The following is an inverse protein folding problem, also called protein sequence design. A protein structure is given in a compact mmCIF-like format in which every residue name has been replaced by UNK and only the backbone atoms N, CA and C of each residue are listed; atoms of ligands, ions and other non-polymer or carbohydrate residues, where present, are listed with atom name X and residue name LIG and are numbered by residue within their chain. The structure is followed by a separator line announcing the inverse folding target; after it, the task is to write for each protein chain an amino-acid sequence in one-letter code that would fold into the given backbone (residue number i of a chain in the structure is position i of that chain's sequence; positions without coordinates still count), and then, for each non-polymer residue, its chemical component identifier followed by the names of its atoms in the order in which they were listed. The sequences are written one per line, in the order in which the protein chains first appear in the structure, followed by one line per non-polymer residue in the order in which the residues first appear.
data_IF_546316243480
#
_entry.id   IF_546316243480
#
_cell.length_a   1.000
_cell.length_b   1.000
_cell.length_c   1.000
_cell.angle_alpha   90.00
_cell.angle_beta   90.00
_cell.angle_gamma   90.00
#
_symmetry.space_group_name_H-M   'P 1'
#
loop_
_entity.id
_entity.type
_entity.pdbx_description
1 polymer ?
#
# COMPACT_ATOMS: atom_id res chain seq x y z
N UNK A 1 -2.92 -1.05 -10.05
CA UNK A 1 -2.90 -2.17 -8.53
C UNK A 1 -3.40 -1.00 -7.94
N UNK A 2 -2.86 0.76 -7.75
CA UNK A 2 -3.59 1.57 -6.67
C UNK A 2 -4.95 2.09 -6.93
N UNK A 3 -5.41 2.08 -7.85
CA UNK A 3 -6.83 2.19 -7.96
C UNK A 3 -8.45 0.51 -8.19
N UNK A 4 -7.36 -0.34 -8.71
CA UNK A 4 -8.15 -1.44 -7.84
C UNK A 4 -8.01 -1.94 -6.65
N UNK A 5 -7.24 -1.78 -5.71
CA UNK A 5 -6.46 -1.76 -4.73
C UNK A 5 -7.66 -0.99 -3.81
N UNK A 6 -7.95 0.17 -4.19
CA UNK A 6 -8.71 1.35 -3.37
C UNK A 6 -10.04 1.02 -3.63
N UNK A 7 -10.57 -0.04 -4.81
CA UNK A 7 -11.64 -0.27 -4.96
C UNK A 7 -12.26 -2.13 -4.02
N UNK A 8 -11.40 -2.95 -4.54
CA UNK A 8 -11.41 -4.08 -3.79
C UNK A 8 -10.85 -4.83 -2.24
N UNK A 9 -9.91 -3.45 -2.23
CA UNK A 9 -9.26 -3.69 -0.26
C UNK A 9 -9.96 -2.33 -0.04
N UNK A 10 -10.78 -1.48 -0.42
CA UNK A 10 -10.59 -0.13 0.11
C UNK A 10 -9.43 0.79 0.87
N UNK A 11 -8.53 0.17 0.09
CA UNK A 11 -7.11 0.98 0.65
C UNK A 11 -7.20 2.78 0.58
N UNK A 12 -6.94 3.15 1.38
CA UNK A 12 -7.03 4.52 1.47
C UNK A 12 -5.89 5.05 2.30
N UNK A 13 -5.22 6.48 1.48
CA UNK A 13 -4.49 7.13 1.82
C UNK A 13 -4.31 8.48 2.10
N UNK A 14 -3.40 9.12 3.03
CA UNK A 14 -3.51 10.65 2.91
C UNK A 14 -3.70 11.22 1.45
N UNK A 15 -3.58 12.09 0.89
CA UNK A 15 -3.37 13.05 -0.16
C UNK A 15 -1.86 13.31 -0.88
N UNK A 16 -1.34 13.34 0.02
CA UNK A 16 0.25 13.19 -0.15
C UNK A 16 0.93 12.07 -0.56
N UNK A 17 0.36 11.10 -0.18
CA UNK A 17 0.52 9.55 -0.98
C UNK A 17 0.49 9.56 -2.51
N UNK A 18 -0.63 10.23 -2.63
CA UNK A 18 -1.05 10.00 -4.34
C UNK A 18 -0.15 10.90 -5.34
N UNK A 19 0.30 12.26 -4.96
CA UNK A 19 1.02 13.12 -5.14
C UNK A 19 2.56 12.34 -5.16
N UNK A 20 3.17 11.89 -3.94
CA UNK A 20 4.40 10.77 -4.53
C UNK A 20 4.38 9.31 -5.01
N UNK A 21 3.28 9.21 -5.07
CA UNK A 21 2.61 8.23 -6.18
C UNK A 21 2.95 8.84 -7.54
N UNK A 22 2.79 9.57 -7.73
CA UNK A 22 2.50 10.62 -9.61
C UNK A 22 4.65 10.76 -9.19
N UNK A 23 4.70 11.23 -8.73
CA UNK A 23 6.18 11.54 -8.66
C UNK A 23 7.06 10.32 -8.43
N UNK A 24 6.74 9.35 -8.21
CA UNK A 24 7.51 7.86 -8.02
C UNK A 24 7.21 7.49 -9.92
N UNK A 25 6.01 7.51 -10.39
CA UNK A 25 5.93 7.47 -11.62
C UNK A 25 6.52 8.16 -12.92
N UNK A 26 6.04 9.47 -12.74
CA UNK A 26 7.49 10.12 -13.06
C UNK A 26 8.91 10.24 -13.37
N UNK A 27 9.41 9.30 -12.12
CA UNK A 27 10.99 9.32 -11.89
C UNK A 27 11.07 8.46 -12.39
N UNK A 28 10.13 6.64 -12.12
CA UNK A 28 9.90 5.55 -12.88
C UNK A 28 10.63 5.72 -14.80
N UNK A 29 9.50 6.61 -15.16
CA UNK A 29 9.33 7.40 -16.90
C UNK A 29 10.48 7.52 -17.02
N UNK A 30 11.71 8.69 -16.26
CA UNK A 30 12.83 9.27 -16.58
C UNK A 30 14.05 8.02 -16.23
N UNK A 31 13.39 6.90 -15.60
CA UNK A 31 14.34 5.84 -15.07
C UNK A 31 14.59 4.96 -16.39
N UNK A 32 14.04 4.78 -16.80
CA UNK A 32 13.36 3.82 -17.86
C UNK A 32 13.62 4.49 -19.69
N UNK A 33 13.58 5.68 -19.77
CA UNK A 33 13.47 5.72 -20.88
C UNK A 33 14.98 7.21 -20.86
N UNK A 34 16.02 6.55 -21.61
CA UNK A 34 17.25 7.31 -22.15
C UNK A 34 16.89 8.76 -22.49
N UNK A 35 16.08 8.46 -23.59
CA UNK A 35 15.77 9.88 -24.01
C UNK A 35 14.08 9.93 -24.36
N UNK A 36 13.83 10.59 -23.33
CA UNK A 36 11.99 10.65 -23.32
C UNK A 36 11.70 11.55 -24.63
N UNK A 37 12.18 12.12 -25.96
CA UNK A 37 12.12 12.62 -26.61
C UNK A 37 11.70 11.97 -28.17
N UNK A 38 13.00 10.91 -28.04
CA UNK A 38 13.09 9.63 -29.49
C UNK A 38 11.83 8.65 -29.58
N UNK A 39 10.61 9.08 -28.56
CA UNK A 39 9.35 7.70 -28.52
C UNK A 39 8.70 7.92 -30.01
N UNK A 40 8.76 7.24 -30.76
CA UNK A 40 8.29 7.08 -31.93
C UNK A 40 6.75 6.51 -31.91
N UNK A 41 5.81 7.28 -32.40
CA UNK A 41 4.40 5.95 -32.34
C UNK A 41 3.96 5.38 -33.73
N UNK A 42 5.07 4.60 -34.11
CA UNK A 42 4.25 4.12 -35.45
C UNK A 42 3.23 2.53 -35.38
N UNK A 43 2.99 2.17 -36.26
CA UNK A 43 1.75 1.11 -35.87
C UNK A 43 1.98 0.19 -34.97
N UNK A 44 3.32 -0.73 -35.49
CA UNK A 44 3.79 -1.70 -34.78
C UNK A 44 4.00 -1.59 -33.43
N UNK A 45 4.74 -0.32 -32.99
CA UNK A 45 4.79 0.71 -31.84
C UNK A 45 3.18 0.69 -30.39
N UNK A 46 2.19 1.23 -31.70
CA UNK A 46 0.84 1.10 -30.99
C UNK A 46 0.62 -0.28 -30.57
N UNK A 47 0.70 -1.17 -31.06
CA UNK A 47 0.44 -2.61 -31.12
C UNK A 47 1.44 -2.95 -29.69
N UNK A 48 2.72 -2.99 -29.67
CA UNK A 48 3.71 -3.13 -28.16
C UNK A 48 3.14 -2.46 -27.11
N UNK A 49 2.49 -1.09 -27.31
CA UNK A 49 1.78 -0.21 -26.02
C UNK A 49 0.87 -0.98 -25.67
N UNK A 50 -0.21 -1.29 -26.62
CA UNK A 50 -1.45 -1.92 -26.16
C UNK A 50 -0.99 -3.18 -25.19
N UNK A 51 -0.51 -4.04 -25.95
CA UNK A 51 0.31 -5.43 -24.87
C UNK A 51 0.93 -5.12 -23.72
N UNK A 52 2.34 -4.12 -23.96
CA UNK A 52 2.74 -3.85 -22.37
C UNK A 52 1.62 -2.72 -21.81
N UNK A 53 0.27 -2.16 -22.01
CA UNK A 53 -0.72 -1.89 -21.17
C UNK A 53 -1.36 -2.97 -20.30
N UNK A 54 -1.62 -4.04 -21.19
CA UNK A 54 -2.54 -5.47 -20.53
C UNK A 54 -1.51 -6.34 -19.94
N UNK A 55 -0.24 -6.16 -20.04
CA UNK A 55 0.28 -6.81 -19.34
C UNK A 55 0.55 -6.19 -17.84
N UNK A 56 1.25 -4.53 -17.75
CA UNK A 56 0.45 -3.85 -16.27
C UNK A 56 -0.53 -3.85 -15.66
N UNK A 57 -1.79 -4.11 -16.41
CA UNK A 57 -2.95 -4.39 -15.93
C UNK A 57 -3.01 -5.63 -15.39
N UNK A 58 -2.88 -6.62 -15.75
CA UNK A 58 -2.66 -7.90 -15.14
C UNK A 58 -1.85 -8.19 -14.09
N UNK A 59 -0.31 -7.67 -14.18
CA UNK A 59 0.35 -7.39 -13.12
C UNK A 59 -0.19 -6.99 -11.61
N UNK A 60 -0.76 -5.36 -12.38
CA UNK A 60 -1.71 -4.71 -11.28
C UNK A 60 -2.61 -5.45 -10.23
N UNK A 61 -3.25 -6.38 -11.50
CA UNK A 61 -4.46 -6.92 -11.13
C UNK A 61 -4.08 -8.14 -9.98
N UNK A 62 -2.86 -8.85 -10.55
CA UNK A 62 -2.11 -9.91 -9.76
C UNK A 62 -1.92 -9.33 -8.18
N UNK A 63 -1.29 -8.40 -7.99
CA UNK A 63 -0.86 -7.86 -6.85
C UNK A 63 -2.32 -7.29 -5.75
N UNK A 64 -2.98 -6.81 -6.56
CA UNK A 64 -4.30 -6.59 -5.85
C UNK A 64 -5.38 -8.33 -5.37
N UNK A 65 -5.47 -8.83 -6.24
CA UNK A 65 -5.73 -10.22 -6.05
C UNK A 65 -4.80 -11.10 -5.15
N UNK A 66 -3.92 -10.78 -5.15
CA UNK A 66 -2.74 -11.73 -4.37
C UNK A 66 -3.01 -11.02 -2.75
N UNK A 67 -2.89 -10.19 -2.78
CA UNK A 67 -3.30 -9.08 -1.79
C UNK A 67 -4.68 -9.32 -0.30
N UNK A 68 -5.64 -9.77 -1.51
CA UNK A 68 -7.20 -9.85 -1.23
C UNK A 68 -6.94 -11.71 -0.92
N UNK A 69 -6.22 -12.21 -1.46
CA UNK A 69 -6.63 -14.10 -1.24
C UNK A 69 -5.76 -14.56 0.35
N UNK A 70 -4.09 -13.06 0.38
CA UNK A 70 -3.73 -13.70 1.46
C UNK A 70 -4.55 -12.91 2.62
N UNK A 71 -5.86 -12.73 3.03
CA UNK A 71 -6.67 -12.71 3.94
C UNK A 71 -7.14 -13.78 5.02
N UNK A 72 -7.28 -14.82 3.87
CA UNK A 72 -7.79 -15.85 4.30
C UNK A 72 -6.73 -17.15 3.78
N UNK A 73 -5.15 -17.34 3.29
CA UNK A 73 -4.81 -17.89 2.61
C UNK A 73 -3.29 -17.83 3.02
N UNK A 74 -2.26 -18.64 3.82
CA UNK A 74 -1.12 -18.47 3.76
C UNK A 74 -0.49 -18.13 2.45
N UNK A 75 1.10 -16.94 2.26
CA UNK A 75 2.09 -17.38 1.44
C UNK A 75 2.28 -17.90 0.94
N UNK A 76 3.07 -19.33 1.33
CA UNK A 76 3.09 -20.07 0.79
C UNK A 76 2.47 -20.65 0.28
N UNK A 77 1.26 -21.50 0.49
CA UNK A 77 0.21 -21.82 -0.68
C UNK A 77 -0.32 -21.37 -1.56
N UNK A 78 -0.39 -19.47 -1.65
CA UNK A 78 -0.90 -18.86 -2.45
C UNK A 78 0.23 -18.70 -3.35
N UNK A 79 1.64 -18.99 -3.02
CA UNK A 79 2.35 -19.63 -4.23
C UNK A 79 2.67 -20.31 -4.69
N UNK A 80 2.57 -21.74 -3.87
CA UNK A 80 1.72 -23.30 -4.92
C UNK A 80 0.48 -23.06 -5.46
N UNK A 81 -0.08 -22.30 -5.30
CA UNK A 81 -1.45 -22.83 -6.23
C UNK A 81 -1.08 -21.45 -7.48
N UNK A 82 -0.37 -20.39 -6.94
CA UNK A 82 -0.34 -19.48 -8.26
C UNK A 82 0.61 -20.30 -9.34
N UNK A 83 1.66 -20.66 -8.88
CA UNK A 83 2.83 -22.10 -10.18
C UNK A 83 1.97 -23.02 -10.55
N UNK A 84 1.20 -23.52 -9.78
CA UNK A 84 -0.02 -24.91 -9.92
C UNK A 84 -0.74 -24.25 -11.11
N UNK A 85 -1.43 -23.20 -11.10
CA UNK A 85 -2.65 -22.39 -11.89
C UNK A 85 -1.63 -22.72 -13.64
N UNK A 86 -0.75 -21.53 -13.21
CA UNK A 86 0.39 -21.47 -14.18
C UNK A 86 0.98 -22.46 -15.56
N UNK A 87 1.33 -23.75 -14.66
CA UNK A 87 1.66 -25.13 -15.32
C UNK A 87 0.69 -25.30 -15.93
N UNK A 88 -0.54 -25.07 -15.51
CA UNK A 88 -1.64 -25.90 -16.25
C UNK A 88 -1.91 -25.47 -17.11
N UNK A 89 -2.35 -24.22 -17.10
CA UNK A 89 -2.45 -22.66 -18.20
C UNK A 89 -1.59 -23.02 -19.55
N UNK A 90 -0.07 -22.80 -19.15
CA UNK A 90 1.01 -23.14 -19.67
C UNK A 90 1.59 -24.60 -20.52
N UNK A 91 0.15 -25.69 -20.32
CA UNK A 91 0.90 -26.79 -20.66
C UNK A 91 0.09 -26.18 -22.05
N UNK A 92 -1.02 -25.28 -22.27
CA UNK A 92 -1.38 -26.02 -23.41
C UNK A 92 -0.71 -25.39 -24.65
N UNK A 93 0.13 -24.25 -24.39
CA UNK A 93 0.98 -23.62 -25.85
C UNK A 93 2.13 -24.46 -25.78
N UNK A 94 2.50 -25.13 -24.68
CA UNK A 94 3.70 -25.92 -24.59
C UNK A 94 3.72 -27.41 -25.37
N UNK A 95 2.45 -28.14 -25.39
CA UNK A 95 2.39 -29.12 -26.15
C UNK A 95 2.73 -29.21 -27.49
N UNK A 96 2.53 -27.71 -28.23
CA UNK A 96 2.97 -27.35 -29.67
C UNK A 96 4.67 -27.82 -29.62
N UNK A 97 4.83 -27.22 -28.67
CA UNK A 97 6.73 -27.18 -28.81
C UNK A 97 7.40 -28.39 -28.13
N UNK A 98 6.54 -29.46 -27.88
CA UNK A 98 7.08 -30.08 -26.62
C UNK A 98 8.14 -31.14 -27.69
N UNK A 99 7.94 -31.50 -28.95
CA UNK A 99 9.33 -31.78 -29.71
C UNK A 99 11.06 -31.25 -29.80
N UNK A 100 10.67 -30.07 -29.31
CA UNK A 100 11.44 -29.12 -29.14
C UNK A 100 12.42 -28.72 -27.68
N UNK A 101 11.81 -29.98 -27.13
CA UNK A 101 12.61 -29.98 -25.65
C UNK A 101 13.67 -30.68 -25.98
N UNK A 102 13.85 -31.90 -26.50
CA UNK A 102 14.49 -32.90 -26.88
C UNK A 102 15.93 -32.39 -27.09
N UNK A 103 15.98 -31.08 -27.82
CA UNK A 103 17.37 -30.48 -28.99
C UNK A 103 17.64 -29.50 -27.86
N UNK A 104 17.12 -29.11 -26.36
CA UNK A 104 17.70 -28.00 -25.95
C UNK A 104 18.65 -28.94 -25.29
N UNK A 105 19.78 -27.87 -25.09
CA UNK A 105 21.20 -27.87 -24.39
C UNK A 105 21.21 -28.29 -23.06
N UNK A 106 21.83 -29.33 -22.37
CA UNK A 106 22.12 -29.51 -20.72
C UNK A 106 22.13 -28.31 -20.23
N UNK A 107 22.83 -27.48 -20.51
CA UNK A 107 23.48 -25.84 -20.33
C UNK A 107 22.36 -25.07 -19.86
N UNK A 108 21.20 -25.03 -20.99
CA UNK A 108 20.02 -24.06 -21.01
C UNK A 108 19.19 -24.60 -19.61
N UNK A 109 19.03 -25.66 -19.62
CA UNK A 109 18.14 -26.54 -18.84
C UNK A 109 18.94 -26.30 -17.49
N UNK A 110 20.13 -26.07 -17.15
CA UNK A 110 20.85 -25.98 -15.88
C UNK A 110 20.30 -24.44 -15.18
N UNK A 111 20.65 -23.75 -16.59
CA UNK A 111 20.12 -21.91 -16.19
C UNK A 111 19.05 -22.08 -15.76
N UNK A 112 17.45 -22.02 -16.86
CA UNK A 112 16.32 -22.61 -16.35
C UNK A 112 16.00 -23.09 -14.79
N UNK A 113 17.11 -24.24 -14.25
CA UNK A 113 16.79 -24.43 -12.84
C UNK A 113 16.84 -23.66 -11.74
N UNK A 114 18.16 -22.77 -12.06
CA UNK A 114 18.27 -21.99 -11.32
C UNK A 114 17.31 -20.48 -11.10
N UNK A 115 17.10 -19.94 -13.10
CA UNK A 115 15.92 -19.09 -12.84
C UNK A 115 14.65 -19.54 -12.06
N UNK A 116 14.25 -20.54 -12.12
CA UNK A 116 13.18 -20.80 -11.75
C UNK A 116 13.11 -20.95 -10.03
N UNK A 117 13.55 -21.35 -9.56
CA UNK A 117 14.37 -21.31 -7.88
C UNK A 117 14.46 -19.59 -7.19
N UNK A 118 15.38 -19.31 -8.29
CA UNK A 118 16.31 -18.37 -7.47
C UNK A 118 15.01 -17.14 -8.18
N UNK A 119 14.60 -16.74 -9.38
CA UNK A 119 13.96 -15.33 -9.40
C UNK A 119 12.23 -15.85 -9.65
N UNK A 120 11.70 -17.62 -9.96
CA UNK A 120 10.74 -17.62 -9.82
C UNK A 120 10.09 -17.86 -8.25
N UNK A 121 10.70 -19.34 -7.57
CA UNK A 121 10.05 -19.77 -6.57
C UNK A 121 10.24 -18.84 -5.04
N UNK A 122 11.75 -18.66 -4.95
CA UNK A 122 12.08 -18.06 -4.12
C UNK A 122 11.72 -16.48 -3.99
N UNK A 123 11.41 -15.90 -5.06
CA UNK A 123 11.32 -14.32 -5.38
C UNK A 123 9.70 -14.17 -5.09
N UNK A 124 8.85 -14.89 -5.76
CA UNK A 124 7.41 -14.98 -5.58
C UNK A 124 6.80 -15.61 -3.80
N UNK A 125 8.01 -15.95 -3.27
CA UNK A 125 7.67 -16.85 -2.05
C UNK A 125 7.84 -15.13 -1.41
N UNK A 126 9.12 -14.27 -1.23
CA UNK A 126 9.01 -13.42 -0.42
C UNK A 126 8.80 -12.35 -0.79
N UNK A 127 8.08 -12.30 -2.03
CA UNK A 127 7.07 -11.19 -2.73
C UNK A 127 6.06 -11.48 -2.07
N UNK A 128 5.16 -12.40 -1.60
CA UNK A 128 4.18 -12.79 -1.07
C UNK A 128 4.12 -12.70 0.48
N UNK A 129 5.11 -13.10 1.14
CA UNK A 129 5.52 -13.09 2.53
C UNK A 129 5.81 -11.18 2.88
N UNK A 130 6.07 -10.69 1.91
CA UNK A 130 5.89 -8.40 1.99
C UNK A 130 4.97 -8.74 1.75
N UNK A 131 4.12 -8.76 0.75
CA UNK A 131 2.70 -8.33 0.15
C UNK A 131 1.76 -8.65 1.69
N UNK A 132 2.23 -9.64 2.35
CA UNK A 132 1.34 -9.94 3.63
C UNK A 132 0.99 -8.74 4.46
N UNK A 133 2.39 -8.20 4.77
CA UNK A 133 2.65 -7.04 5.75
C UNK A 133 2.27 -5.59 5.77
N UNK A 134 1.78 -5.04 4.41
CA UNK A 134 2.19 -3.83 3.52
C UNK A 134 0.88 -4.00 2.86
N UNK A 135 0.25 -3.00 2.65
CA UNK A 135 -1.06 -2.20 1.53
C UNK A 135 0.03 -2.79 0.42
N UNK A 136 -1.26 -3.08 -0.54
CA UNK A 136 -0.74 -3.49 -1.82
C UNK A 136 -0.78 -2.26 -3.11
N UNK A 137 -0.96 -1.28 -2.28
CA UNK A 137 -1.18 0.27 -2.99
C UNK A 137 0.49 0.34 -2.64
N UNK A 138 1.32 0.34 -1.57
CA UNK A 138 2.60 0.77 -0.92
C UNK A 138 3.19 -0.30 -1.89
N UNK A 139 2.88 -1.78 -1.71
CA UNK A 139 3.94 -3.02 -2.76
C UNK A 139 4.17 -2.20 -4.14
N UNK A 140 2.83 -1.99 -4.98
CA UNK A 140 3.45 -1.51 -5.85
C UNK A 140 4.15 -0.32 -6.14
N UNK A 141 4.28 0.36 -5.47
CA UNK A 141 5.27 2.30 -5.80
C UNK A 141 6.32 1.39 -5.47
N UNK A 142 6.48 0.37 -4.40
CA UNK A 142 7.76 -0.49 -4.16
C UNK A 142 8.31 -1.18 -5.42
N UNK A 143 7.31 -2.10 -6.08
CA UNK A 143 7.77 -2.48 -7.55
C UNK A 143 8.40 -1.73 -8.22
N UNK A 144 8.30 -0.32 -8.35
CA UNK A 144 9.36 0.77 -8.94
C UNK A 144 10.66 0.71 -8.44
N UNK A 145 10.95 0.45 -7.86
CA UNK A 145 12.64 -0.41 -7.34
C UNK A 145 13.17 -1.21 -8.71
N UNK A 146 12.03 -2.02 -9.36
CA UNK A 146 13.11 -2.55 -10.45
C UNK A 146 13.77 -2.03 -11.76
N UNK A 147 12.66 -0.96 -12.38
CA UNK A 147 13.03 -0.23 -13.48
C UNK A 147 14.89 0.50 -12.85
N UNK A 148 14.76 1.17 -11.72
CA UNK A 148 16.08 1.37 -10.98
C UNK A 148 16.98 0.13 -11.28
N UNK A 149 16.72 -0.39 -9.93
CA UNK A 149 17.79 -1.65 -10.18
C UNK A 149 18.09 -2.31 -11.76
N UNK A 150 17.28 -2.45 -12.67
CA UNK A 150 17.90 -2.58 -14.37
C UNK A 150 19.22 -1.63 -14.45
N UNK A 151 18.83 -0.06 -14.10
CA UNK A 151 19.64 0.60 -14.70
C UNK A 151 20.96 0.97 -14.06
N UNK A 152 21.19 0.23 -12.69
CA UNK A 152 22.11 -0.03 -11.91
C UNK A 152 23.09 -0.98 -12.65
N UNK A 153 22.08 -2.06 -12.96
CA UNK A 153 23.11 -3.14 -13.29
C UNK A 153 23.80 -3.18 -14.62
N UNK A 154 22.52 -2.83 -15.18
CA UNK A 154 23.04 -2.20 -16.71
C UNK A 154 24.41 -1.32 -16.88
N UNK A 155 24.45 -0.29 -15.99
CA UNK A 155 25.69 0.51 -15.93
C UNK A 155 26.81 -0.36 -15.12
N UNK A 156 26.87 -1.50 -14.08
CA UNK A 156 28.03 -2.46 -13.86
C UNK A 156 28.60 -3.51 -14.51
N UNK A 157 27.15 -4.17 -15.16
CA UNK A 157 27.79 -4.72 -16.06
C UNK A 157 27.71 -4.87 -17.58
N UNK A 158 27.01 -4.08 -17.86
CA UNK A 158 27.39 -3.46 -19.46
C UNK A 158 28.22 -1.97 -19.95
N UNK A 159 28.75 -1.42 -18.36
CA UNK A 159 29.50 -0.02 -18.81
C UNK A 159 28.44 0.94 -19.67
N UNK A 160 27.34 0.58 -19.41
CA UNK A 160 25.75 1.23 -20.26
C UNK A 160 26.49 3.18 -19.36
N UNK A 161 26.88 4.06 -19.74
CA UNK A 161 26.68 5.13 -18.87
C UNK A 161 25.11 5.77 -18.39
N UNK A 162 24.90 5.95 -17.25
CA UNK A 162 23.57 6.63 -17.05
C UNK A 162 23.49 8.21 -17.87
N UNK A 163 22.28 8.30 -18.39
CA UNK A 163 22.05 9.92 -18.93
C UNK A 163 21.44 10.59 -17.40
N UNK A 164 22.19 12.63 -17.61
CA UNK A 164 21.26 13.14 -16.87
C UNK A 164 20.09 12.72 -16.33
N UNK A 165 19.21 12.55 -17.16
CA UNK A 165 17.77 12.28 -17.22
C UNK A 165 17.41 11.31 -16.28
N UNK A 166 18.00 10.06 -16.25
CA UNK A 166 17.85 8.52 -15.31
C UNK A 166 18.19 9.12 -14.32
N UNK A 167 19.75 9.31 -13.72
CA UNK A 167 19.89 9.76 -12.40
C UNK A 167 19.41 10.96 -11.84
N UNK A 168 18.81 11.98 -12.66
CA UNK A 168 17.54 12.50 -11.98
C UNK A 168 15.90 11.96 -11.23
N UNK A 169 15.65 10.92 -12.65
CA UNK A 169 14.38 10.16 -12.73
C UNK A 169 14.34 8.67 -11.13
N UNK A 170 15.81 8.69 -11.14
CA UNK A 170 16.53 7.70 -9.70
C UNK A 170 16.25 8.23 -8.88
N UNK A 171 16.57 9.45 -8.31
CA UNK A 171 16.75 10.20 -7.53
C UNK A 171 15.21 10.26 -6.94
N UNK A 172 14.36 11.26 -8.02
CA UNK A 172 12.90 11.33 -8.07
C UNK A 172 12.29 9.80 -7.60
N UNK A 173 12.28 9.44 -8.27
CA UNK A 173 12.14 8.01 -7.74
C UNK A 173 12.01 7.69 -6.39
N UNK A 174 13.35 7.19 -5.86
CA UNK A 174 13.84 6.99 -4.22
C UNK A 174 13.01 8.03 -3.34
N UNK A 175 13.46 8.90 -3.50
CA UNK A 175 12.89 10.02 -2.96
C UNK A 175 10.98 10.09 -2.50
N UNK A 176 10.54 9.76 -3.61
CA UNK A 176 9.18 9.36 -3.91
C UNK A 176 8.32 8.20 -3.27
N UNK A 177 9.77 6.87 -3.27
CA UNK A 177 8.93 5.92 -2.65
C UNK A 177 9.37 6.07 -1.14
N UNK A 178 10.44 6.25 -0.85
CA UNK A 178 11.00 6.97 0.62
C UNK A 178 9.87 7.41 1.44
N UNK A 179 9.09 8.52 0.73
CA UNK A 179 8.27 9.35 1.19
C UNK A 179 6.69 8.61 1.36
N UNK A 180 6.39 8.02 0.77
CA UNK A 180 5.25 7.30 0.10
C UNK A 180 5.26 6.44 1.69
N UNK A 181 6.21 5.35 1.68
CA UNK A 181 6.32 4.44 2.84
C UNK A 181 6.41 5.04 4.06
N UNK A 182 6.74 6.67 4.21
CA UNK A 182 6.66 6.85 5.50
C UNK A 182 5.48 7.07 6.04
N UNK A 183 4.55 7.71 5.25
CA UNK A 183 3.50 7.70 5.63
C UNK A 183 2.56 6.27 6.22
N UNK A 184 2.89 5.09 5.69
CA UNK A 184 2.36 4.01 5.99
C UNK A 184 2.83 3.41 7.58
N UNK A 185 4.32 4.14 7.76
CA UNK A 185 4.39 3.83 9.40
C UNK A 185 3.37 4.08 10.53
N UNK A 186 3.33 3.55 11.39
CA UNK A 186 2.27 3.15 12.54
C UNK A 186 3.08 4.42 13.47
N UNK A 187 2.29 5.29 13.89
CA UNK A 187 2.42 6.80 15.01
C UNK A 187 2.11 5.82 16.41
N UNK A 188 2.73 6.59 17.07
CA UNK A 188 2.52 6.38 18.70
C UNK A 188 2.24 7.40 19.10
N UNK A 189 0.95 7.58 20.13
CA UNK A 189 0.48 8.87 20.21
C UNK A 189 0.61 8.99 21.78
N UNK A 190 0.69 9.28 22.29
CA UNK A 190 0.87 9.67 24.33
C UNK A 190 0.64 10.36 24.41
N UNK A 191 -0.76 10.65 26.12
CA UNK A 191 -0.84 12.03 26.13
C UNK A 191 -1.70 11.79 27.26
N UNK A 192 -2.25 12.92 28.26
CA UNK A 192 -3.40 13.01 29.09
C UNK A 192 -4.75 13.03 28.21
N UNK A 193 -5.60 12.64 29.04
CA UNK A 193 -6.60 12.68 28.45
C UNK A 193 -7.61 14.45 28.78
N UNK A 194 -7.74 14.75 27.99
CA UNK A 194 -8.13 16.65 28.82
C UNK A 194 -9.67 16.78 28.71
N UNK A 195 -10.24 16.99 29.82
CA UNK A 195 -11.53 17.43 29.80
C UNK A 195 -12.32 18.21 28.46
N UNK A 196 -13.48 17.30 27.66
CA UNK A 196 -13.68 17.60 26.43
C UNK A 196 -15.37 18.10 26.76
N UNK A 197 -15.98 18.65 26.06
CA UNK A 197 -17.26 19.33 25.81
C UNK A 197 -18.27 18.38 25.70
N UNK A 198 -18.00 16.69 26.40
CA UNK A 198 -18.94 16.09 26.27
C UNK A 198 -20.13 15.48 25.45
N UNK A 199 -19.57 15.90 23.93
CA UNK A 199 -20.35 15.97 22.99
C UNK A 199 -20.40 14.52 21.95
N UNK A 200 -19.52 13.57 22.72
CA UNK A 200 -19.52 12.21 22.11
C UNK A 200 -20.63 11.15 22.67
N UNK A 201 -21.13 12.04 23.83
CA UNK A 201 -21.88 11.61 24.45
C UNK A 201 -23.29 11.22 23.80
N UNK A 202 -23.78 12.38 22.90
CA UNK A 202 -24.75 12.67 21.98
C UNK A 202 -24.72 12.13 21.42
N UNK A 203 -23.38 11.77 20.65
CA UNK A 203 -23.29 10.53 19.37
C UNK A 203 -23.90 9.15 19.20
N UNK A 204 -23.45 8.78 20.89
CA UNK A 204 -23.14 7.39 21.44
C UNK A 204 -21.80 7.03 21.22
N UNK A 205 -20.71 7.61 21.27
CA UNK A 205 -19.08 7.61 20.60
C UNK A 205 -18.80 8.32 21.96
N UNK A 206 -18.32 7.81 22.97
CA UNK A 206 -17.30 8.31 24.07
C UNK A 206 -16.21 8.55 23.46
N UNK A 207 -15.40 9.65 23.35
CA UNK A 207 -14.14 9.89 22.83
C UNK A 207 -13.38 10.92 23.97
N UNK A 208 -12.28 10.83 24.36
CA UNK A 208 -11.07 10.62 24.71
C UNK A 208 -10.37 12.00 24.07
N UNK A 209 -10.09 13.46 24.33
CA UNK A 209 -9.63 14.45 23.77
C UNK A 209 -7.94 14.37 24.49
N UNK A 210 -7.30 14.59 23.13
CA UNK A 210 -5.93 14.84 23.29
C UNK A 210 -5.31 16.06 22.65
N UNK A 211 -3.84 16.58 23.86
CA UNK A 211 -3.76 17.45 22.92
C UNK A 211 -2.92 17.76 21.48
N UNK A 212 -3.81 18.19 21.13
CA UNK A 212 -3.38 18.47 19.06
C UNK A 212 -1.84 18.49 18.86
N UNK A 213 -0.97 19.24 19.92
CA UNK A 213 0.49 19.25 19.73
C UNK A 213 0.78 18.20 19.37
N UNK A 214 0.38 16.74 20.11
CA UNK A 214 0.70 15.56 19.71
C UNK A 214 0.73 15.30 18.57
N UNK A 215 -0.39 16.11 17.13
CA UNK A 215 -0.63 15.43 16.04
C UNK A 215 0.78 15.91 14.93
N UNK A 216 1.47 16.20 15.30
CA UNK A 216 2.40 17.05 14.71
C UNK A 216 2.83 16.17 13.00
N UNK A 217 3.12 14.76 13.36
CA UNK A 217 3.31 13.91 12.16
C UNK A 217 2.28 12.98 11.96
N UNK A 218 1.38 13.83 12.04
CA UNK A 218 -0.29 12.92 11.57
C UNK A 218 -0.67 13.58 10.78
N UNK A 219 -1.33 13.08 9.45
CA UNK A 219 -1.96 13.46 9.06
C UNK A 219 -3.37 13.87 9.01
N UNK A 220 -4.43 14.88 8.95
CA UNK A 220 -5.74 14.69 9.18
C UNK A 220 -6.08 13.40 8.93
N UNK A 221 -7.13 12.83 9.51
CA UNK A 221 -8.05 12.04 9.10
C UNK A 221 -8.73 11.06 10.00
N UNK A 222 -9.14 10.04 9.49
CA UNK A 222 -9.65 8.83 10.81
C UNK A 222 -8.71 7.87 10.61
N UNK A 223 -8.16 7.21 11.52
CA UNK A 223 -7.19 5.94 11.59
C UNK A 223 -7.74 5.19 12.49
N UNK A 224 -7.69 3.43 12.12
CA UNK A 224 -7.63 2.69 13.23
C UNK A 224 -6.90 2.41 14.18
N UNK A 225 -6.76 2.50 15.35
CA UNK A 225 -5.82 2.04 16.31
C UNK A 225 -6.06 1.39 17.40
N UNK A 226 -4.84 0.83 17.81
CA UNK A 226 -4.83 0.18 19.05
C UNK A 226 -4.73 0.88 20.53
N UNK A 227 -5.15 0.86 21.25
CA UNK A 227 -4.99 1.81 22.38
C UNK A 227 -4.79 0.97 23.96
N UNK A 228 -3.64 1.19 24.43
CA UNK A 228 -2.92 1.24 25.85
C UNK A 228 -3.40 1.70 26.77
N UNK A 229 -4.38 1.26 27.87
CA UNK A 229 -4.67 1.34 28.97
C UNK A 229 -4.24 0.92 30.07
N UNK A 230 -2.82 1.00 30.86
CA UNK A 230 -2.22 0.02 31.80
C UNK A 230 -1.71 -0.77 31.49
N UNK A 231 -1.19 -1.18 30.53
CA UNK A 231 -0.75 -2.47 29.76
C UNK A 231 -2.29 -3.36 28.81
N UNK A 232 -3.56 -2.86 29.30
CA UNK A 232 -4.42 -3.09 28.70
C UNK A 232 -4.85 -3.07 26.95
N UNK A 233 -4.89 -3.86 26.03
CA UNK A 233 -4.75 -3.23 24.31
C UNK A 233 -6.38 -3.09 24.31
N UNK A 234 -7.02 -2.34 24.06
CA UNK A 234 -8.16 -2.38 23.51
C UNK A 234 -7.94 -1.35 21.70
N UNK A 235 -9.05 -1.72 21.11
CA UNK A 235 -9.68 -1.09 19.71
C UNK A 235 -9.81 -0.10 20.01
N UNK A 236 -9.54 0.74 18.42
CA UNK A 236 -10.22 2.48 18.74
C UNK A 236 -10.02 2.83 17.61
N UNK A 237 -10.59 4.28 17.24
CA UNK A 237 -10.80 4.80 16.15
C UNK A 237 -9.83 6.31 16.38
N UNK A 238 -8.84 6.57 15.65
CA UNK A 238 -8.60 7.92 16.09
C UNK A 238 -8.55 8.72 15.33
N UNK A 239 -9.04 9.94 15.58
CA UNK A 239 -9.61 11.17 14.46
C UNK A 239 -9.05 12.77 14.85
N UNK A 240 -8.24 12.92 14.04
CA UNK A 240 -7.65 14.44 13.67
C UNK A 240 -7.92 15.25 12.83
N UNK A 241 -8.34 16.19 13.43
CA UNK A 241 -9.21 16.80 12.29
C UNK A 241 -9.76 18.32 12.81
N UNK A 242 -10.86 18.69 11.72
CA UNK A 242 -12.01 19.89 12.28
C UNK A 242 -13.02 19.07 13.14
N UNK A 243 -13.45 19.72 14.11
CA UNK A 243 -14.08 19.30 14.95
C UNK A 243 -15.80 20.04 14.00
N UNK A 244 -16.34 18.97 13.61
CA UNK A 244 -17.74 19.68 12.79
C UNK A 244 -18.77 20.42 13.85
N UNK A 245 -18.54 20.30 14.96
CA UNK A 245 -19.26 21.51 16.02
C UNK A 245 -18.64 22.60 16.40
N UNK A 246 -17.45 22.87 16.69
CA UNK A 246 -16.47 23.42 16.97
C UNK A 246 -15.89 23.84 16.20
N UNK A 247 -15.86 23.75 15.11
CA UNK A 247 -15.04 24.10 13.87
C UNK A 247 -13.46 24.67 14.22
N UNK A 248 -12.67 23.74 15.15
CA UNK A 248 -12.04 23.84 15.57
C UNK A 248 -10.80 22.47 15.15
N UNK A 249 -9.50 22.40 15.20
CA UNK A 249 -8.74 21.24 15.27
C UNK A 249 -9.04 20.48 16.26
N UNK A 250 -8.74 19.27 16.32
CA UNK A 250 -8.88 18.27 17.60
C UNK A 250 -8.33 17.08 16.92
N UNK A 251 -7.49 16.31 18.39
CA UNK A 251 -7.45 15.21 18.03
C UNK A 251 -8.53 14.02 19.60
N UNK A 252 -9.00 13.25 18.73
CA UNK A 252 -10.13 12.46 19.91
C UNK A 252 -9.99 11.13 19.77
N UNK A 253 -9.93 10.26 20.51
CA UNK A 253 -9.98 9.11 20.41
C UNK A 253 -11.42 7.96 21.00
N UNK A 254 -12.09 7.30 19.88
CA UNK A 254 -12.91 6.52 20.62
C UNK A 254 -12.49 5.27 20.95
N UNK A 255 -12.80 4.83 21.93
CA UNK A 255 -12.30 3.34 22.20
C UNK A 255 -13.53 2.48 22.47
N UNK A 256 -13.29 1.23 21.79
CA UNK A 256 -14.63 0.43 21.77
C UNK A 256 -14.76 -0.57 22.92
N UNK A 257 -15.77 -0.36 22.96
CA UNK A 257 -16.19 -1.46 24.64
C UNK A 257 -15.29 -1.27 25.84
N UNK A 258 -15.45 0.12 25.91
CA UNK A 258 -14.63 1.07 27.07
C UNK A 258 -15.80 2.22 28.01
N UNK A 259 -15.98 1.71 29.22
CA UNK A 259 -17.38 3.05 29.28
C UNK A 259 -16.53 3.56 30.79
N UNK A 260 -15.64 3.33 30.95
CA UNK A 260 -15.21 4.33 32.19
C UNK A 260 -14.61 5.41 31.70
N UNK A 261 -14.92 6.16 32.96
CA UNK A 261 -13.50 7.44 33.23
C UNK A 261 -12.52 7.79 32.52
N UNK A 262 -12.00 8.49 31.71
CA UNK A 262 -10.18 8.35 31.27
C UNK A 262 -9.63 9.61 31.41
N UNK A 263 -10.79 11.20 32.04
CA UNK A 263 -10.36 12.36 32.03
C UNK A 263 -9.01 12.55 33.32
N UNK A 264 -7.56 12.73 33.01
CA UNK A 264 -6.76 12.49 33.30
C UNK A 264 -6.05 11.62 33.60
N UNK A 265 -6.06 10.27 32.69
CA UNK A 265 -5.53 9.12 32.66
C UNK A 265 -4.38 9.23 31.77
N UNK A 266 -3.31 8.71 31.60
CA UNK A 266 -2.54 8.75 30.59
C UNK A 266 -2.76 7.42 29.09
N UNK A 267 -3.37 7.55 28.13
CA UNK A 267 -3.27 6.73 27.24
C UNK A 267 -2.22 6.60 25.93
N UNK A 268 -1.78 5.94 25.45
CA UNK A 268 -1.33 5.33 24.41
C UNK A 268 -1.68 4.67 23.17
N UNK A 269 -2.42 5.49 21.93
CA UNK A 269 -2.70 5.08 20.46
C UNK A 269 -1.46 4.98 19.84
N UNK A 270 -1.68 3.55 19.15
CA UNK A 270 -0.70 2.98 17.94
C UNK A 270 -1.66 3.17 16.73
N UNK A 271 -1.26 4.15 15.88
CA UNK A 271 -2.38 4.21 14.69
C UNK A 271 -1.89 2.57 14.07
N UNK A 272 -3.40 1.86 13.16
CA UNK A 272 -2.99 1.14 12.01
C UNK A 272 -2.78 1.58 11.22
N UNK A 273 -3.86 1.90 10.75
CA UNK A 273 -4.37 2.05 8.69
C UNK A 273 -5.46 3.14 9.18
N UNK A 274 -4.85 4.24 7.81
CA UNK A 274 -5.65 5.38 7.61
C UNK A 274 -6.75 4.80 6.96
N UNK A 275 -8.45 5.20 7.49
CA UNK A 275 -9.75 4.79 6.64
C UNK A 275 -10.33 5.69 6.30
N UNK A 276 -9.80 7.16 6.40
CA UNK A 276 -10.86 8.44 5.60
C UNK A 276 -10.34 9.84 5.50
N UNK A 277 -10.47 10.51 4.92
CA UNK A 277 -10.07 12.39 5.42
C UNK A 277 -11.27 12.39 6.08
N UNK A 278 -11.05 13.81 6.95
CA UNK A 278 -11.90 14.42 7.69
C UNK A 278 -13.54 14.73 6.58
N UNK A 279 -14.18 14.73 7.33
CA UNK A 279 -15.78 14.86 6.83
C UNK A 279 -16.41 16.00 7.91
N UNK A 280 -16.68 17.06 7.60
CA UNK A 280 -18.11 18.22 8.23
C UNK A 280 -19.42 17.56 7.95
N UNK A 281 -20.08 17.51 9.05
CA UNK A 281 -21.65 17.04 9.27
C UNK A 281 -22.04 17.99 9.35
N UNK A 282 -23.90 17.89 8.47
CA UNK A 282 -24.43 19.20 8.89
C UNK A 282 -25.18 18.62 10.57
N UNK A 283 -25.66 17.56 10.54
CA UNK A 283 -26.49 16.81 11.53
C UNK A 283 -25.80 16.18 12.36
N UNK A 284 -25.87 16.10 14.17
CA UNK A 284 -25.49 14.73 15.02
C UNK A 284 -25.85 13.34 14.40
N UNK A 285 -27.40 12.90 13.47
CA UNK A 285 -27.69 12.00 13.06
C UNK A 285 -26.45 11.45 12.12
N UNK A 286 -25.96 12.07 10.87
CA UNK A 286 -25.22 12.38 9.75
C UNK A 286 -23.99 11.38 10.39
N UNK A 287 -23.55 12.22 11.46
CA UNK A 287 -22.00 12.21 12.02
C UNK A 287 -22.48 10.35 13.13
N UNK A 288 -23.58 10.17 13.54
CA UNK A 288 -23.88 9.10 14.44
C UNK A 288 -23.70 8.01 13.29
N UNK A 289 -24.34 7.82 11.86
CA UNK A 289 -24.48 6.98 11.03
C UNK A 289 -23.28 6.47 10.34
N UNK A 290 -22.30 7.57 10.01
CA UNK A 290 -20.95 7.68 9.74
C UNK A 290 -19.48 6.83 10.62
N UNK A 291 -19.89 7.12 11.83
CA UNK A 291 -19.13 6.42 13.10
C UNK A 291 -19.64 4.80 12.95
N UNK A 292 -20.66 4.34 12.69
CA UNK A 292 -21.05 3.01 12.74
C UNK A 292 -20.47 2.95 11.18
N UNK A 293 -20.32 3.61 10.11
CA UNK A 293 -20.08 2.83 9.15
C UNK A 293 -18.66 2.59 9.04
N UNK A 294 -17.64 3.34 9.93
CA UNK A 294 -16.44 3.78 10.17
C UNK A 294 -16.38 2.68 11.09
N UNK A 295 -16.44 2.54 12.01
CA UNK A 295 -16.75 1.14 12.86
C UNK A 295 -16.26 -0.37 12.44
N UNK A 296 -17.56 -0.87 11.16
CA UNK A 296 -18.07 -1.64 10.43
C UNK A 296 -16.99 -1.79 9.85
N UNK A 297 -16.34 -0.63 9.23
CA UNK A 297 -15.27 -0.89 7.92
C UNK A 297 -13.87 -1.25 8.67
N UNK A 298 -13.46 -0.85 10.09
CA UNK A 298 -12.06 -1.09 10.92
C UNK A 298 -12.03 -2.18 11.27
N UNK A 299 -13.27 -2.67 11.80
CA UNK A 299 -13.17 -4.41 11.73
C UNK A 299 -13.27 -5.34 11.25
N UNK A 300 -14.14 -5.53 9.90
CA UNK A 300 -14.39 -6.61 9.60
C UNK A 300 -13.14 -7.11 8.40
N UNK A 301 -12.26 -7.26 9.23
CA UNK A 301 -11.04 -8.46 8.55
C UNK A 301 -10.99 -9.37 9.23
#
# INVERSE_FOLDING_TARGET
AILLSAIILRERFPAKFYIYAFLALVGGYFVTFKDPSSINFGSATTIMAVFSLLAAFSWGSSTTFGKYSLKNINYGLLTALRFGFTIIIMLIPAIKYFSTLSSVEPSVWRTLIIIVFTSGAVAMYLYYYGLKKIPASLATLCELAWPFSAVIFDYFFNHNILSATQIIGAIVLVIAVGLATRLNKTKIISGIVLTGNNNGEKVGARTANLDIGLAKNLNKGLYSCKVDLNGVFYRGLLYYGINSLTNKDCLEIHILEFNEGLYGKKITAITERYLRFPKKFKSVEKLSEQIKKDLAQSFNE
#
